data_IF_231224080021
#
_entry.id   IF_231224080021
#
_cell.length_a   1.000
_cell.length_b   1.000
_cell.length_c   1.000
_cell.angle_alpha   90.00
_cell.angle_beta   90.00
_cell.angle_gamma   90.00
#
_symmetry.space_group_name_H-M   'P 1'
#
loop_
_entity.id
_entity.type
_entity.pdbx_description
1 polymer ?
#
# COMPACT_ATOMS: atom_id res chain seq x y z
N UNK A 1 3.46 25.51 -12.04
CA UNK A 1 2.16 24.53 -11.70
C UNK A 1 2.25 23.88 -10.18
N UNK A 2 1.98 23.53 -9.36
CA UNK A 2 1.92 22.92 -8.40
C UNK A 2 0.89 21.74 -8.09
N UNK A 3 1.81 20.64 -7.94
CA UNK A 3 1.20 19.22 -7.70
C UNK A 3 0.51 19.18 -6.41
N UNK A 4 -0.34 19.04 -6.23
CA UNK A 4 -1.31 18.66 -4.91
C UNK A 4 -1.37 17.50 -5.08
N UNK A 5 -1.31 16.87 -3.59
CA UNK A 5 -1.53 15.45 -3.48
C UNK A 5 -2.98 14.82 -2.98
N UNK A 6 -3.48 14.32 -3.15
CA UNK A 6 -5.00 14.09 -2.65
C UNK A 6 -5.31 12.27 -3.06
N UNK A 7 -6.43 11.46 -2.00
CA UNK A 7 -6.52 10.66 -1.99
C UNK A 7 -7.80 10.40 -2.55
N UNK A 8 -7.87 10.11 -3.63
CA UNK A 8 -9.34 9.49 -3.58
C UNK A 8 -10.36 8.39 -2.81
N UNK A 9 -11.07 8.33 -2.06
CA UNK A 9 -11.73 7.15 -1.11
C UNK A 9 -13.30 7.47 -1.51
N UNK A 10 -13.63 6.59 -1.99
CA UNK A 10 -15.64 6.68 -1.70
C UNK A 10 -16.16 7.15 -2.65
N UNK A 11 -15.49 7.91 -3.86
CA UNK A 11 -16.11 9.14 -4.54
C UNK A 11 -15.70 10.40 -3.82
N UNK A 12 -15.18 10.73 -2.94
CA UNK A 12 -14.54 11.53 -2.47
C UNK A 12 -12.80 12.35 -2.48
N UNK A 13 -12.46 13.30 -2.88
CA UNK A 13 -11.42 13.83 -2.87
C UNK A 13 -11.16 14.18 -2.03
N UNK A 14 -10.01 13.81 -0.68
CA UNK A 14 -9.40 14.00 0.02
C UNK A 14 -7.92 14.57 -0.15
N UNK A 15 -7.70 15.74 0.19
CA UNK A 15 -6.24 16.73 -0.19
C UNK A 15 -5.33 16.42 1.37
N UNK A 16 -4.61 16.10 1.03
CA UNK A 16 -3.63 15.30 1.64
C UNK A 16 -2.47 16.64 2.92
N UNK A 17 -2.28 17.64 2.07
CA UNK A 17 -1.84 19.17 2.56
C UNK A 17 -3.32 20.23 2.29
N UNK A 18 -3.36 21.15 3.13
CA UNK A 18 -4.41 22.22 3.13
C UNK A 18 -3.98 22.97 1.97
N UNK A 19 -4.49 23.68 1.12
CA UNK A 19 -4.33 24.04 0.38
C UNK A 19 -5.26 25.71 0.08
N UNK A 20 -4.88 26.58 0.16
CA UNK A 20 -5.37 27.80 0.24
C UNK A 20 -5.61 28.35 -1.20
N UNK A 21 -7.29 28.48 -1.28
CA UNK A 21 -7.62 28.51 -2.83
C UNK A 21 -8.84 29.11 -2.90
N UNK A 22 -8.68 30.17 -3.48
CA UNK A 22 -10.14 31.46 -3.37
C UNK A 22 -11.37 29.85 -3.86
N UNK A 23 -12.40 31.09 -3.40
CA UNK A 23 -13.83 30.69 -3.97
C UNK A 23 -13.83 30.10 -5.44
N UNK A 24 -14.61 29.71 -5.87
CA UNK A 24 -14.42 28.91 -7.33
C UNK A 24 -13.45 28.97 -8.18
N UNK A 25 -12.44 28.63 -8.08
CA UNK A 25 -11.15 28.20 -8.46
C UNK A 25 -11.09 27.34 -9.23
N UNK A 26 -11.51 26.92 -10.92
CA UNK A 26 -11.42 26.12 -11.56
C UNK A 26 -10.22 25.09 -11.27
N UNK A 27 -10.44 23.96 -10.81
CA UNK A 27 -9.10 22.97 -11.41
C UNK A 27 -9.33 21.52 -12.01
N UNK A 28 -8.03 21.65 -12.52
CA UNK A 28 -7.73 20.70 -13.63
C UNK A 28 -7.24 19.25 -12.96
N UNK A 29 -7.68 17.83 -12.82
CA UNK A 29 -7.03 16.95 -12.29
C UNK A 29 -6.15 15.88 -13.57
N UNK A 30 -5.39 15.80 -13.16
CA UNK A 30 -4.58 15.19 -14.22
C UNK A 30 -3.98 13.86 -13.25
N UNK A 31 -4.28 12.56 -13.47
CA UNK A 31 -4.11 10.95 -13.06
C UNK A 31 -2.45 10.96 -13.32
N UNK A 32 -1.98 11.07 -12.38
CA UNK A 32 0.15 10.66 -12.56
C UNK A 32 -0.47 9.14 -12.19
N UNK A 33 0.30 8.32 -13.51
CA UNK A 33 0.76 6.46 -13.14
C UNK A 33 2.08 7.15 -12.57
N UNK A 34 1.96 6.48 -11.63
CA UNK A 34 3.14 6.34 -10.44
C UNK A 34 3.41 5.22 -11.08
N UNK A 35 4.77 4.75 -11.11
CA UNK A 35 4.96 3.40 -12.13
C UNK A 35 5.22 2.55 -10.54
N UNK A 36 5.05 2.87 -9.13
CA UNK A 36 4.87 1.86 -8.32
C UNK A 36 3.73 1.67 -7.95
N UNK A 37 3.39 0.02 -8.22
CA UNK A 37 2.53 -0.45 -7.44
C UNK A 37 1.90 -0.25 -6.06
N UNK A 38 0.62 -0.10 -5.73
CA UNK A 38 0.14 0.49 -4.18
C UNK A 38 0.92 -0.99 -3.61
N UNK A 39 1.04 -0.72 -2.48
CA UNK A 39 1.42 -1.49 -1.38
C UNK A 39 0.17 -2.88 -1.78
N UNK A 40 -0.73 -2.49 -1.49
CA UNK A 40 -1.91 -3.82 -1.59
C UNK A 40 -1.63 -4.65 -3.07
N UNK A 41 -1.90 -3.61 -3.83
CA UNK A 41 -1.21 -4.56 -5.12
C UNK A 41 -0.28 -5.61 -5.15
N UNK A 42 0.88 -4.93 -5.00
CA UNK A 42 1.75 -5.36 -4.11
C UNK A 42 1.43 -6.68 -3.40
N UNK A 43 1.05 -6.72 -2.80
CA UNK A 43 0.43 -7.52 -1.52
C UNK A 43 -0.82 -8.74 -2.35
N UNK A 44 -1.18 -8.77 -2.93
CA UNK A 44 -2.47 -9.10 -3.42
C UNK A 44 -1.47 -10.39 -4.66
N UNK A 45 -0.57 -9.67 -5.52
CA UNK A 45 0.17 -10.26 -6.30
C UNK A 45 1.46 -11.89 -5.89
N UNK A 46 1.73 -11.33 -4.44
CA UNK A 46 2.22 -11.84 -3.87
C UNK A 46 1.76 -13.18 -3.30
N UNK A 47 0.38 -12.95 -2.78
CA UNK A 47 -0.34 -13.96 -2.60
C UNK A 47 -0.87 -14.82 -3.65
N UNK A 48 -0.79 -14.30 -4.58
CA UNK A 48 -1.90 -15.11 -6.18
C UNK A 48 -0.33 -15.79 -6.58
N UNK A 49 0.67 -15.61 -6.34
CA UNK A 49 2.09 -15.44 -6.98
C UNK A 49 2.53 -16.93 -6.00
N UNK A 50 2.18 -17.10 -4.88
CA UNK A 50 2.48 -18.46 -3.50
C UNK A 50 3.60 -17.98 -3.26
N UNK A 51 4.04 -16.58 -2.95
CA UNK A 51 5.53 -16.48 -2.42
C UNK A 51 5.00 -15.99 -1.34
N UNK A 52 3.85 -16.38 -0.39
CA UNK A 52 3.47 -16.87 0.90
C UNK A 52 3.36 -18.27 1.38
N UNK A 53 3.70 -19.19 0.64
CA UNK A 53 3.39 -20.67 0.65
C UNK A 53 4.47 -21.29 1.34
N UNK A 54 5.44 -20.16 1.83
CA UNK A 54 6.72 -20.96 2.74
C UNK A 54 5.62 -21.40 4.07
N UNK A 55 4.74 -20.25 4.40
CA UNK A 55 3.97 -19.95 5.82
C UNK A 55 3.50 -21.04 6.16
N UNK A 56 3.08 -22.00 4.72
CA UNK A 56 2.35 -23.42 5.13
C UNK A 56 3.04 -24.24 4.85
N UNK A 57 4.12 -24.17 4.87
CA UNK A 57 4.60 -25.40 4.27
C UNK A 57 5.71 -26.10 6.09
N UNK A 58 5.33 -27.47 6.29
CA UNK A 58 5.85 -27.73 7.65
C UNK A 58 7.48 -27.81 7.47
N UNK A 59 7.70 -28.11 6.61
CA UNK A 59 9.13 -27.99 6.39
C UNK A 59 10.27 -26.72 6.41
N UNK A 60 9.37 -25.74 6.46
CA UNK A 60 9.37 -24.46 7.16
C UNK A 60 9.50 -23.78 8.55
N UNK A 61 8.56 -25.07 8.98
CA UNK A 61 8.57 -24.96 10.55
C UNK A 61 9.87 -25.99 11.48
N UNK A 62 10.98 -24.62 11.39
CA UNK A 62 12.17 -25.23 11.86
C UNK A 62 12.09 -25.14 13.40
N UNK A 63 11.65 -24.35 13.72
CA UNK A 63 11.84 -24.04 15.29
C UNK A 63 10.39 -24.91 16.43
N UNK A 64 11.44 -25.18 17.11
CA UNK A 64 10.76 -26.36 18.54
C UNK A 64 10.87 -25.56 19.98
N UNK A 65 9.43 -25.89 20.27
CA UNK A 65 9.45 -25.21 21.94
C UNK A 65 10.97 -25.69 22.82
N UNK A 66 11.47 -26.74 21.91
CA UNK A 66 12.87 -27.03 22.59
C UNK A 66 14.22 -25.93 22.52
N UNK A 67 13.99 -25.24 21.67
CA UNK A 67 15.27 -24.53 21.02
C UNK A 67 15.07 -23.24 21.95
N UNK A 68 14.06 -22.66 22.84
CA UNK A 68 14.56 -21.29 23.76
C UNK A 68 14.52 -22.18 25.15
N UNK A 69 15.38 -23.45 25.20
CA UNK A 69 15.67 -24.01 26.31
C UNK A 69 16.96 -23.35 26.81
N UNK A 70 16.39 -23.00 28.30
CA UNK A 70 18.19 -23.02 28.32
C UNK A 70 19.67 -23.95 28.54
N UNK A 71 20.58 -23.78 27.79
CA UNK A 71 21.68 -24.51 27.73
C UNK A 71 22.53 -24.42 29.35
#
# INVERSE_FOLDING_TARGET
>A
MRTIRVIFQGGDLKLLESVDLPENTPLTFALLDDDDLPVEGMVRAAQAGGAFDFLSDPREDIYSESDGEAV
#
